data_IF_511825948855
#
_entry.id   IF_511825948855
#
_cell.length_a   1.000
_cell.length_b   1.000
_cell.length_c   1.000
_cell.angle_alpha   90.00
_cell.angle_beta   90.00
_cell.angle_gamma   90.00
#
_symmetry.space_group_name_H-M   'P 1'
#
loop_
_entity.id
_entity.type
_entity.pdbx_description
1 polymer ?
#
# COMPACT_ATOMS: atom_id res chain seq x y z
N UNK A 1 5.02 1.76 -32.86
CA UNK A 1 3.65 0.74 -32.33
C UNK A 1 3.83 1.31 -31.28
N UNK A 2 2.29 1.08 -30.97
CA UNK A 2 1.92 1.75 -28.94
C UNK A 2 1.76 0.19 -28.82
N UNK A 3 2.93 -0.35 -27.99
CA UNK A 3 2.82 -1.78 -27.39
C UNK A 3 1.76 -1.65 -26.14
N UNK A 4 0.99 -0.69 -25.72
CA UNK A 4 0.10 -1.00 -24.18
C UNK A 4 -1.14 -1.45 -24.81
N UNK A 5 -1.56 -1.95 -25.81
CA UNK A 5 -2.51 -2.72 -26.56
C UNK A 5 -2.26 -4.75 -26.32
N UNK A 6 -0.86 -4.40 -26.81
CA UNK A 6 -0.68 -6.04 -26.32
C UNK A 6 -0.53 -6.46 -24.86
N UNK A 7 0.26 -5.43 -24.03
CA UNK A 7 0.48 -5.93 -22.84
C UNK A 7 -1.01 -5.69 -21.88
N UNK A 8 -2.36 -5.14 -21.84
CA UNK A 8 -3.38 -4.76 -21.61
C UNK A 8 -4.55 -6.57 -21.77
N UNK A 9 -4.15 -6.89 -23.49
CA UNK A 9 -4.59 -8.24 -23.72
C UNK A 9 -4.07 -9.48 -23.02
N UNK A 10 -2.23 -9.34 -23.12
CA UNK A 10 -1.83 -10.28 -22.16
C UNK A 10 -2.48 -10.50 -20.59
N UNK A 11 -2.26 -9.29 -20.23
CA UNK A 11 -2.86 -9.08 -18.82
C UNK A 11 -4.31 -9.74 -18.62
N UNK A 12 -5.16 -9.74 -19.40
CA UNK A 12 -6.81 -10.17 -18.93
C UNK A 12 -6.37 -11.77 -19.10
N UNK A 13 -5.47 -12.32 -20.24
CA UNK A 13 -5.46 -13.49 -20.51
C UNK A 13 -4.83 -14.15 -19.25
N UNK A 14 -3.81 -13.47 -18.55
CA UNK A 14 -3.33 -14.28 -17.44
C UNK A 14 -3.82 -14.78 -16.01
N UNK A 15 -4.90 -12.89 -15.71
CA UNK A 15 -5.29 -13.16 -14.81
C UNK A 15 -6.55 -12.74 -14.47
N UNK A 16 -7.57 -12.95 -15.72
CA UNK A 16 -8.82 -11.76 -15.65
C UNK A 16 -9.63 -13.37 -16.51
N UNK A 17 -9.26 -14.20 -16.93
CA UNK A 17 -10.21 -15.44 -17.46
C UNK A 17 -11.05 -16.25 -16.35
N UNK A 18 -12.60 -15.65 -16.54
CA UNK A 18 -13.36 -16.06 -15.51
C UNK A 18 -13.89 -14.87 -14.43
N UNK A 19 -12.45 -14.07 -14.64
CA UNK A 19 -12.91 -12.39 -13.29
C UNK A 19 -13.47 -11.96 -14.26
N UNK A 20 -13.86 -11.43 -15.44
CA UNK A 20 -14.33 -10.13 -16.14
C UNK A 20 -14.62 -8.91 -15.87
N UNK A 21 -15.84 -9.19 -14.54
CA UNK A 21 -15.91 -7.81 -14.09
C UNK A 21 -15.21 -7.16 -13.40
N UNK A 22 -13.88 -7.54 -12.50
CA UNK A 22 -12.61 -7.33 -11.97
C UNK A 22 -11.49 -6.81 -12.71
N UNK A 23 -11.37 -7.24 -14.41
CA UNK A 23 -11.04 -6.56 -15.86
C UNK A 23 -11.69 -5.22 -15.55
N UNK A 24 -13.19 -5.14 -15.60
CA UNK A 24 -13.85 -4.13 -16.14
C UNK A 24 -13.34 -2.98 -15.61
N UNK A 25 -13.13 -3.54 -14.17
CA UNK A 25 -12.39 -2.17 -13.00
C UNK A 25 -11.50 -1.58 -12.86
N UNK A 26 -10.42 -2.47 -13.14
CA UNK A 26 -9.20 -2.24 -13.63
C UNK A 26 -8.98 -1.19 -14.71
N UNK A 27 -10.16 -1.46 -16.04
CA UNK A 27 -10.20 -0.87 -16.83
C UNK A 27 -10.85 0.27 -16.60
N UNK A 28 -11.59 0.99 -16.51
CA UNK A 28 -11.90 2.44 -15.59
C UNK A 28 -10.78 2.93 -14.70
N UNK A 29 -9.79 2.09 -13.71
CA UNK A 29 -8.84 2.96 -12.98
C UNK A 29 -7.87 3.11 -14.55
N UNK A 30 -7.23 2.07 -15.46
CA UNK A 30 -6.43 2.78 -16.23
C UNK A 30 -6.93 3.63 -17.00
N UNK A 31 -8.44 3.86 -17.23
CA UNK A 31 -8.73 5.08 -18.61
C UNK A 31 -8.83 6.58 -17.53
N UNK A 32 -8.90 6.16 -16.02
CA UNK A 32 -9.05 7.64 -15.29
C UNK A 32 -7.80 7.83 -14.81
N UNK A 33 -6.23 7.43 -15.24
CA UNK A 33 -5.27 7.67 -14.12
C UNK A 33 -4.09 6.99 -15.40
N UNK A 34 -4.13 7.08 -16.36
CA UNK A 34 -3.29 6.60 -17.47
C UNK A 34 -2.01 5.87 -17.27
N UNK A 35 -2.30 4.71 -15.96
CA UNK A 35 -1.19 4.56 -15.17
C UNK A 35 -0.87 3.06 -15.49
N UNK A 36 -0.87 2.67 -16.94
CA UNK A 36 -0.51 1.57 -17.00
C UNK A 36 0.68 0.71 -16.97
N UNK A 37 2.02 1.76 -16.80
CA UNK A 37 3.00 0.80 -16.28
C UNK A 37 3.05 0.60 -14.74
N UNK A 38 2.20 1.60 -13.85
CA UNK A 38 1.71 1.18 -12.14
C UNK A 38 1.79 0.04 -12.11
N UNK A 39 0.32 -0.21 -13.05
CA UNK A 39 -0.48 -1.31 -12.95
C UNK A 39 0.90 -2.07 -13.37
N UNK A 40 1.08 -2.56 -14.18
CA UNK A 40 2.30 -3.51 -14.29
C UNK A 40 3.04 -3.95 -13.17
N UNK A 41 3.75 -2.85 -13.11
CA UNK A 41 4.79 -2.93 -11.40
C UNK A 41 3.94 -3.37 -10.66
N UNK A 42 2.70 -2.91 -10.08
CA UNK A 42 1.97 -3.48 -8.88
C UNK A 42 1.97 -5.24 -9.08
N UNK A 43 1.87 -5.90 -10.47
CA UNK A 43 1.71 -6.89 -10.56
C UNK A 43 2.90 -7.99 -10.28
N UNK A 44 3.52 -7.41 -10.86
CA UNK A 44 5.33 -7.75 -10.70
C UNK A 44 5.44 -7.86 -9.06
N UNK A 45 5.17 -6.80 -8.57
CA UNK A 45 5.41 -7.14 -7.30
C UNK A 45 4.43 -7.98 -6.40
N UNK A 46 3.28 -8.59 -6.87
CA UNK A 46 2.63 -9.15 -5.89
C UNK A 46 2.86 -10.30 -6.51
N UNK A 47 3.84 -10.95 -7.87
CA UNK A 47 4.22 -12.21 -8.13
C UNK A 47 5.46 -12.66 -7.42
N UNK A 48 6.12 -11.47 -7.02
CA UNK A 48 7.14 -11.86 -5.87
C UNK A 48 7.14 -12.34 -4.88
N UNK A 49 5.68 -12.93 -3.93
CA UNK A 49 4.90 -13.08 -2.98
C UNK A 49 3.91 -14.18 -3.24
N UNK A 50 4.62 -15.38 -3.11
CA UNK A 50 3.64 -16.75 -3.87
C UNK A 50 2.50 -17.01 -2.95
N UNK A 51 2.48 -16.27 -1.58
CA UNK A 51 1.80 -16.04 -0.85
C UNK A 51 0.31 -15.40 -0.95
N UNK A 52 0.46 -13.89 -1.90
CA UNK A 52 -0.54 -13.40 -1.77
C UNK A 52 -1.25 -13.31 -2.95
N UNK A 53 -2.75 -14.12 -3.05
CA UNK A 53 -3.69 -13.80 -3.62
C UNK A 53 -3.19 -12.25 -4.92
N UNK A 54 -3.29 -12.55 -5.81
CA UNK A 54 -3.29 -11.21 -6.97
C UNK A 54 -4.90 -11.08 -6.96
N UNK A 55 -5.41 -9.63 -6.80
CA UNK A 55 -6.85 -9.27 -7.21
C UNK A 55 -6.64 -7.87 -7.68
N UNK A 56 -8.14 -7.12 -8.18
CA UNK A 56 -8.15 -5.82 -8.67
C UNK A 56 -7.16 -4.90 -7.66
N UNK A 57 -8.47 -5.18 -6.39
CA UNK A 57 -8.12 -3.95 -5.43
C UNK A 57 -6.92 -3.94 -5.30
N UNK A 58 -5.94 -4.84 -4.88
CA UNK A 58 -4.42 -5.03 -4.17
C UNK A 58 -3.65 -4.10 -5.55
N UNK A 59 -3.64 -4.42 -6.82
CA UNK A 59 -3.34 -3.88 -8.11
C UNK A 59 -3.10 -2.55 -7.75
N UNK A 60 -4.53 -2.27 -7.66
CA UNK A 60 -5.19 -0.34 -8.07
C UNK A 60 -4.60 -0.45 -6.56
N UNK A 61 -4.50 -0.36 -5.38
CA UNK A 61 -4.00 -0.22 -4.45
C UNK A 61 -1.99 -0.12 -4.37
N UNK A 62 -1.70 -0.71 -4.51
CA UNK A 62 -0.23 -0.57 -5.25
C UNK A 62 0.40 0.27 -6.30
N UNK A 63 -0.79 0.82 -7.63
CA UNK A 63 -0.78 1.69 -8.22
C UNK A 63 -1.16 2.62 -8.41
N UNK A 64 -1.87 2.73 -7.37
CA UNK A 64 -2.06 4.13 -6.41
C UNK A 64 -1.44 5.11 -5.75
N UNK A 65 -1.05 3.88 -5.08
CA UNK A 65 0.44 4.51 -4.09
C UNK A 65 1.39 4.93 -4.76
N UNK A 66 1.56 6.24 -5.59
CA UNK A 66 2.46 6.80 -6.30
C UNK A 66 3.87 6.81 -5.32
N UNK A 67 5.15 6.67 -6.09
CA UNK A 67 6.32 6.59 -5.49
C UNK A 67 7.15 6.19 -4.02
N UNK A 68 6.21 6.57 -3.17
CA UNK A 68 6.11 5.62 -1.83
C UNK A 68 6.05 4.03 -2.34
N UNK A 69 6.89 3.53 -2.72
CA UNK A 69 7.61 2.63 -2.51
C UNK A 69 7.62 2.94 -1.16
N UNK A 70 7.24 2.69 -0.22
CA UNK A 70 7.76 1.84 1.34
C UNK A 70 8.96 1.19 0.98
N UNK A 71 10.16 1.94 0.87
CA UNK A 71 11.13 0.93 1.49
C UNK A 71 10.62 0.55 2.78
N UNK A 72 10.47 -0.58 3.02
CA UNK A 72 10.48 -1.29 4.13
C UNK A 72 11.91 -1.21 5.20
N UNK A 73 12.09 0.40 5.09
CA UNK A 73 13.03 0.83 6.01
C UNK A 73 12.34 0.29 7.27
N UNK A 74 12.67 -0.92 7.19
CA UNK A 74 12.47 -1.78 8.85
C UNK A 74 13.18 -0.75 10.21
N UNK A 75 12.78 0.56 10.01
CA UNK A 75 13.26 1.86 10.59
C UNK A 75 12.83 0.93 12.51
N UNK A 76 13.67 -0.16 12.91
CA UNK A 76 13.64 -0.70 14.24
C UNK A 76 13.23 0.68 15.32
N UNK A 77 13.11 1.65 15.30
CA UNK A 77 13.54 2.77 15.91
C UNK A 77 12.12 3.69 15.97
N UNK A 78 11.38 3.62 14.77
CA UNK A 78 10.04 4.27 14.77
C UNK A 78 9.13 3.76 16.05
N UNK A 79 8.59 2.71 15.80
CA UNK A 79 7.91 1.67 17.29
C UNK A 79 8.61 2.03 18.16
N UNK A 80 10.09 2.33 18.82
CA UNK A 80 10.29 2.22 20.29
C UNK A 80 10.45 3.44 20.73
N UNK A 81 10.91 4.94 19.59
CA UNK A 81 11.14 6.02 19.93
C UNK A 81 9.19 6.59 20.17
N UNK A 82 8.09 6.03 19.58
CA UNK A 82 6.96 6.50 19.68
C UNK A 82 6.72 5.68 21.12
N UNK A 83 6.91 4.20 21.53
CA UNK A 83 6.54 4.29 22.91
C UNK A 83 7.44 4.86 23.53
N UNK A 84 8.94 5.38 23.78
CA UNK A 84 9.35 6.00 24.59
C UNK A 84 8.66 7.28 25.07
N UNK A 85 8.20 8.28 23.86
CA UNK A 85 7.34 9.44 24.09
C UNK A 85 5.79 9.51 24.62
N UNK A 86 5.54 8.58 24.70
CA UNK A 86 4.65 8.39 25.00
C UNK A 86 4.52 7.52 26.51
N UNK A 87 5.59 6.63 26.85
CA UNK A 87 6.01 6.43 28.52
C UNK A 87 6.64 7.99 29.09
N UNK A 88 6.90 8.83 28.02
CA UNK A 88 7.33 10.10 29.15
C UNK A 88 6.17 11.04 29.19
N UNK A 89 5.03 11.03 28.52
CA UNK A 89 4.29 11.74 28.28
C UNK A 89 3.13 11.35 29.68
N UNK A 90 3.03 9.85 30.15
CA UNK A 90 2.39 9.44 31.18
C UNK A 90 3.04 9.53 32.41
N UNK A 91 4.27 9.46 32.52
CA UNK A 91 5.14 9.94 33.65
C UNK A 91 4.83 11.32 33.71
N UNK A 92 5.23 12.11 32.57
CA UNK A 92 4.80 13.42 33.13
C UNK A 92 3.49 13.33 33.93
N UNK A 93 2.37 13.40 33.05
CA UNK A 93 0.99 13.40 34.03
C UNK A 93 1.24 12.50 35.65
N UNK A 94 1.75 11.80 35.61
CA UNK A 94 2.00 11.08 37.29
C UNK A 94 2.66 12.18 38.56
N UNK A 95 3.82 13.10 37.77
CA UNK A 95 4.35 13.57 37.97
C UNK A 95 3.72 15.14 38.85
N UNK A 96 3.20 15.61 37.25
CA UNK A 96 2.01 16.33 37.77
C UNK A 96 0.82 16.64 38.93
N UNK A 97 1.05 15.62 39.69
CA UNK A 97 -0.09 14.75 40.47
C UNK A 97 0.05 14.96 41.45
N UNK A 98 1.56 15.38 41.71
CA UNK A 98 2.32 15.39 42.93
C UNK A 98 2.85 16.70 43.29
N UNK A 99 1.93 18.12 43.07
CA UNK A 99 2.44 19.24 43.03
C UNK A 99 1.05 20.05 43.35
N UNK A 100 0.22 18.74 43.49
CA UNK A 100 -1.56 19.86 43.99
C UNK A 100 -1.31 19.36 45.53
N UNK A 101 -0.93 21.06 45.76
CA UNK A 101 -0.94 21.62 46.97
C UNK A 101 -1.93 21.06 48.07
N UNK A 102 -1.53 20.91 49.31
CA UNK A 102 -2.14 21.19 50.56
C UNK A 102 -3.11 21.60 50.56
N UNK A 103 -4.52 21.40 51.16
CA UNK A 103 -5.52 22.60 51.72
C UNK A 103 -6.29 21.40 52.60
#
# INVERSE_FOLDING_TARGET
>A
MSQAPTKIKNLYKDYYIGNERDFLELLIYLKEHNNLEKVLAAIEQLMKNPMVQISTDKIIFLASQGEHVHKTVHSKNEVTTQSLENLSAITALFETKKTGVLH
#
